data_IF_025974900292
#
_entry.id   IF_025974900292
#
_cell.length_a   1.000
_cell.length_b   1.000
_cell.length_c   1.000
_cell.angle_alpha   90.00
_cell.angle_beta   90.00
_cell.angle_gamma   90.00
#
_symmetry.space_group_name_H-M   'P 1'
#
loop_
_entity.id
_entity.type
_entity.pdbx_description
1 polymer ?
#
# COMPACT_ATOMS: atom_id res chain seq x y z
N UNK A 1 -22.87 -5.92 -25.48
CA UNK A 1 -23.17 -6.70 -24.30
C UNK A 1 -24.23 -7.83 -25.07
N UNK A 2 -24.53 -9.20 -25.22
CA UNK A 2 -25.11 -9.86 -25.11
C UNK A 2 -26.01 -10.37 -23.62
N UNK A 3 -27.31 -10.53 -23.60
CA UNK A 3 -27.57 -10.47 -22.23
C UNK A 3 -27.44 -11.98 -21.69
N UNK A 4 -26.71 -13.05 -22.53
CA UNK A 4 -25.99 -13.84 -21.36
C UNK A 4 -24.99 -13.60 -20.90
N UNK A 5 -24.15 -12.59 -20.91
CA UNK A 5 -23.22 -11.61 -20.42
C UNK A 5 -23.43 -11.10 -19.20
N UNK A 6 -24.30 -10.18 -19.07
CA UNK A 6 -24.70 -9.67 -18.04
C UNK A 6 -25.34 -10.66 -16.66
N UNK A 7 -25.53 -11.71 -16.79
CA UNK A 7 -25.94 -12.68 -15.78
C UNK A 7 -24.95 -13.20 -15.58
N UNK A 8 -23.56 -12.90 -15.94
CA UNK A 8 -22.21 -13.48 -15.60
C UNK A 8 -21.83 -12.16 -14.18
N UNK A 9 -21.33 -13.16 -12.58
CA UNK A 9 -20.93 -12.40 -12.14
C UNK A 9 -19.98 -11.10 -12.04
N UNK A 10 -19.75 -10.15 -11.26
CA UNK A 10 -18.30 -9.50 -11.54
C UNK A 10 -17.59 -10.28 -10.00
N UNK A 11 -16.55 -10.91 -10.50
CA UNK A 11 -15.31 -10.91 -10.01
C UNK A 11 -14.65 -10.48 -9.08
N UNK A 12 -14.62 -10.26 -8.41
CA UNK A 12 -13.55 -9.57 -7.16
C UNK A 12 -12.67 -10.81 -6.43
N UNK A 13 -11.44 -9.80 -6.13
CA UNK A 13 -10.00 -10.91 -5.70
C UNK A 13 -9.63 -10.16 -5.30
N UNK A 14 -9.64 -10.57 -4.11
CA UNK A 14 -9.54 -10.27 -2.65
C UNK A 14 -10.38 -9.75 -1.78
N UNK A 15 -10.77 -10.59 -0.31
CA UNK A 15 -11.50 -10.08 0.76
C UNK A 15 -10.84 -9.48 1.80
N UNK A 16 -9.98 -8.28 0.73
CA UNK A 16 -9.70 -7.50 2.35
C UNK A 16 -10.16 -6.38 2.13
N UNK A 17 -10.21 -5.30 2.53
CA UNK A 17 -11.32 -3.78 3.33
C UNK A 17 -11.39 -3.41 1.69
N UNK A 18 -10.46 -3.09 0.74
CA UNK A 18 -11.18 -2.91 -0.75
C UNK A 18 -12.16 -3.39 -1.22
N UNK A 19 -12.01 -4.90 -1.53
CA UNK A 19 -12.51 -6.08 -1.90
C UNK A 19 -13.67 -6.21 -1.38
N UNK A 20 -13.73 -6.35 -0.07
CA UNK A 20 -15.22 -6.57 0.66
C UNK A 20 -16.25 -5.43 0.42
N UNK A 21 -15.18 -3.91 0.37
CA UNK A 21 -16.32 -2.92 -0.04
C UNK A 21 -16.69 -2.84 -1.54
N UNK A 22 -16.06 -3.67 -2.42
CA UNK A 22 -16.58 -3.41 -3.73
C UNK A 22 -17.89 -4.20 -4.02
N UNK A 23 -17.81 -5.81 -3.18
CA UNK A 23 -19.04 -6.44 -3.26
C UNK A 23 -20.08 -5.48 -2.70
N UNK A 24 -20.20 -4.96 -1.60
CA UNK A 24 -20.86 -3.88 -1.04
C UNK A 24 -21.11 -3.05 -1.99
N UNK A 25 -21.11 -2.32 -2.34
CA UNK A 25 -20.86 -1.66 -3.62
C UNK A 25 -21.92 -1.97 -4.79
N UNK A 26 -21.36 -3.42 -4.95
CA UNK A 26 -22.19 -4.03 -6.66
C UNK A 26 -23.52 -4.03 -5.80
N UNK A 27 -23.32 -4.77 -4.91
CA UNK A 27 -24.61 -5.20 -4.31
C UNK A 27 -25.91 -4.28 -3.87
N UNK A 28 -24.94 -3.34 -3.58
CA UNK A 28 -26.21 -1.83 -3.53
C UNK A 28 -26.44 -1.25 -4.95
N UNK A 29 -26.03 -1.99 -6.45
CA UNK A 29 -26.48 -1.58 -7.43
C UNK A 29 -27.12 -2.74 -7.87
N UNK A 30 -27.36 -4.03 -7.44
CA UNK A 30 -27.99 -5.26 -8.01
C UNK A 30 -27.15 -5.89 -8.83
N UNK A 31 -25.96 -5.67 -8.77
CA UNK A 31 -24.77 -6.72 -9.33
C UNK A 31 -24.25 -7.93 -8.54
N UNK A 32 -24.86 -9.15 -9.10
CA UNK A 32 -23.80 -9.87 -8.24
C UNK A 32 -22.51 -9.83 -8.48
N UNK A 33 -21.92 -9.88 -7.14
CA UNK A 33 -20.31 -10.22 -6.66
C UNK A 33 -19.81 -11.85 -6.43
N UNK A 34 -18.76 -12.00 -6.93
CA UNK A 34 -18.67 -12.83 -6.25
C UNK A 34 -16.88 -12.82 -5.93
N UNK A 35 -16.58 -12.79 -4.38
CA UNK A 35 -15.05 -12.64 -4.03
C UNK A 35 -14.66 -14.19 -3.91
N UNK A 36 -13.21 -13.97 -4.20
CA UNK A 36 -12.74 -15.19 -4.42
C UNK A 36 -11.17 -14.19 -3.30
N UNK A 37 -11.42 -15.14 -2.01
CA UNK A 37 -10.38 -15.12 -1.23
C UNK A 37 -9.19 -16.49 -0.94
N UNK A 38 -7.61 -15.84 -1.32
CA UNK A 38 -6.90 -16.92 -0.60
C UNK A 38 -6.48 -17.56 0.73
N UNK A 39 -6.80 -17.11 1.30
CA UNK A 39 -6.59 -16.92 2.72
C UNK A 39 -7.86 -17.61 3.45
N UNK A 40 -7.91 -17.73 4.17
CA UNK A 40 -9.07 -19.13 4.96
C UNK A 40 -10.13 -17.80 5.53
N UNK A 41 -9.66 -16.20 5.88
CA UNK A 41 -10.08 -15.52 6.09
C UNK A 41 -10.74 -14.29 5.68
N UNK A 42 -11.79 -13.39 6.26
CA UNK A 42 -11.83 -11.90 5.51
C UNK A 42 -10.48 -11.64 6.06
N UNK A 43 -9.90 -10.18 5.34
CA UNK A 43 -8.80 -9.96 6.12
C UNK A 43 -7.51 -10.14 6.41
N UNK A 44 -7.10 -11.29 5.50
CA UNK A 44 -5.97 -12.52 5.77
C UNK A 44 -4.70 -11.93 5.66
N UNK A 45 -4.07 -10.59 5.20
CA UNK A 45 -3.15 -9.97 4.94
C UNK A 45 -3.41 -8.60 6.28
N UNK A 46 -4.86 -8.72 6.80
CA UNK A 46 -4.50 -7.51 7.41
C UNK A 46 -4.32 -8.78 9.44
N UNK A 47 -4.76 -9.27 9.05
CA UNK A 47 -4.56 -10.39 9.95
C UNK A 47 -3.22 -10.40 10.42
N UNK A 48 -2.38 -10.67 9.57
CA UNK A 48 -0.56 -11.01 9.66
C UNK A 48 0.08 -10.02 10.17
N UNK A 49 -0.88 -8.43 10.67
CA UNK A 49 -0.14 -7.18 11.28
C UNK A 49 -1.51 -6.72 12.25
N UNK A 50 -1.98 -7.94 12.28
CA UNK A 50 -3.18 -7.91 13.30
C UNK A 50 -2.85 -6.96 14.87
N UNK A 51 -1.69 -6.72 15.44
CA UNK A 51 -0.88 -5.99 16.44
C UNK A 51 -0.58 -4.73 16.22
N UNK A 52 -0.61 -4.44 14.54
CA UNK A 52 -0.34 -2.85 14.50
C UNK A 52 -1.38 -2.31 14.42
N UNK A 53 -0.77 -0.77 15.09
CA UNK A 53 -1.96 -0.08 15.80
C UNK A 53 -2.18 0.97 14.45
N UNK A 54 -3.20 1.22 13.58
CA UNK A 54 -3.56 2.23 12.45
C UNK A 54 -3.93 3.48 12.92
N UNK A 55 -2.96 4.62 11.87
CA UNK A 55 -3.32 6.11 11.98
C UNK A 55 -4.92 6.62 11.83
N UNK A 56 -5.55 5.42 11.12
CA UNK A 56 -6.75 6.22 10.54
C UNK A 56 -7.86 5.79 12.10
N UNK A 57 -8.39 6.40 12.44
CA UNK A 57 -9.85 6.13 12.84
C UNK A 57 -11.17 5.18 12.56
N UNK A 58 -11.86 4.70 13.13
CA UNK A 58 -12.98 3.95 12.32
C UNK A 58 -13.92 4.31 11.60
N UNK A 59 -14.11 5.85 11.77
CA UNK A 59 -15.00 6.44 10.89
C UNK A 59 -14.45 6.70 9.48
N UNK A 60 -12.84 6.47 9.30
CA UNK A 60 -12.06 6.64 8.07
C UNK A 60 -12.02 4.98 7.28
N UNK A 61 -12.73 3.96 7.78
CA UNK A 61 -12.06 2.69 8.26
C UNK A 61 -13.43 1.82 7.81
N UNK A 62 -14.18 2.28 8.29
CA UNK A 62 -15.88 1.75 7.78
C UNK A 62 -16.14 2.26 5.93
N UNK A 63 -16.49 1.49 5.32
CA UNK A 63 -17.49 1.92 4.01
C UNK A 63 -18.78 1.93 4.50
N UNK A 64 -19.68 3.23 3.50
CA UNK A 64 -20.66 3.58 3.79
C UNK A 64 -22.04 2.39 3.23
N UNK A 65 -21.39 2.13 2.30
CA UNK A 65 -22.23 0.58 1.53
C UNK A 65 -21.96 -0.31 2.68
N UNK A 66 -21.08 -1.01 3.24
CA UNK A 66 -21.03 -2.24 3.77
C UNK A 66 -21.41 -1.75 5.02
N UNK A 67 -21.65 -0.72 5.49
CA UNK A 67 -22.43 0.04 7.01
C UNK A 67 -23.94 -0.62 6.66
N UNK A 68 -24.67 0.02 5.61
CA UNK A 68 -25.70 -0.38 5.17
C UNK A 68 -26.15 -1.79 5.37
N UNK A 69 -25.46 -2.73 4.71
CA UNK A 69 -25.03 -4.31 4.44
C UNK A 69 -25.17 -4.64 6.29
N UNK A 70 -24.16 -4.31 7.38
CA UNK A 70 -24.28 -4.49 8.30
C UNK A 70 -25.10 -4.06 9.45
N UNK A 71 -25.82 -2.52 9.60
CA UNK A 71 -26.84 -2.29 9.98
C UNK A 71 -27.88 -3.39 10.41
N UNK A 72 -28.56 -4.13 9.58
CA UNK A 72 -29.65 -5.03 10.16
C UNK A 72 -29.63 -6.57 10.83
N UNK A 73 -28.10 -6.61 10.88
CA UNK A 73 -27.39 -7.87 11.57
C UNK A 73 -27.12 -7.63 12.79
N UNK A 74 -27.69 -6.27 13.45
CA UNK A 74 -27.48 -6.36 14.59
C UNK A 74 -25.72 -5.62 15.04
N UNK A 75 -24.99 -6.08 14.11
CA UNK A 75 -23.73 -5.34 13.96
C UNK A 75 -23.61 -3.86 15.16
N UNK A 76 -22.94 -3.78 16.22
CA UNK A 76 -22.44 -2.48 16.85
C UNK A 76 -20.92 -1.87 16.51
N UNK A 77 -21.66 -0.76 15.55
CA UNK A 77 -20.41 0.32 15.30
C UNK A 77 -19.45 0.62 16.17
N UNK A 78 -17.66 0.41 15.64
CA UNK A 78 -17.48 1.20 16.62
C UNK A 78 -17.07 2.36 16.86
N UNK A 79 -16.67 3.25 18.42
CA UNK A 79 -16.62 4.42 18.15
C UNK A 79 -15.92 5.17 17.18
N UNK A 80 -16.33 6.00 16.48
CA UNK A 80 -15.59 6.91 15.31
C UNK A 80 -14.46 7.31 15.33
N UNK A 81 -14.01 7.91 16.32
CA UNK A 81 -12.82 8.57 17.09
C UNK A 81 -11.63 7.47 17.75
N UNK A 82 -11.98 6.51 17.78
CA UNK A 82 -10.55 5.36 17.85
C UNK A 82 -9.93 4.84 17.26
N UNK A 83 -8.65 4.68 17.27
CA UNK A 83 -7.63 4.40 16.37
C UNK A 83 -7.95 2.59 16.63
N UNK A 84 -8.25 1.49 16.11
CA UNK A 84 -7.98 0.02 15.92
C UNK A 84 -6.81 -0.34 15.97
N UNK A 85 -6.08 -1.41 16.06
CA UNK A 85 -4.93 -2.28 15.29
C UNK A 85 -5.78 -3.38 14.27
N UNK A 86 -4.71 -3.66 13.55
CA UNK A 86 -5.13 -4.39 12.30
C UNK A 86 -6.29 -5.68 12.63
N UNK A 87 -5.90 -6.47 14.01
CA UNK A 87 -7.05 -7.15 14.48
C UNK A 87 -8.10 -6.87 14.80
N UNK A 88 -8.41 -6.13 15.52
CA UNK A 88 -9.65 -4.88 15.74
C UNK A 88 -10.12 -4.92 14.22
N UNK A 89 -9.59 -4.12 13.07
CA UNK A 89 -10.35 -3.71 11.87
C UNK A 89 -10.89 -5.25 11.31
N UNK A 90 -9.79 -6.14 11.23
CA UNK A 90 -10.30 -7.73 10.56
C UNK A 90 -11.81 -8.13 11.76
N UNK A 91 -11.24 -8.45 13.06
CA UNK A 91 -12.59 -9.07 13.66
C UNK A 91 -13.75 -8.44 13.76
N UNK A 92 -13.65 -6.98 13.86
CA UNK A 92 -14.92 -6.40 14.28
C UNK A 92 -15.87 -5.57 12.77
N UNK A 93 -14.92 -5.87 11.77
CA UNK A 93 -15.75 -5.03 10.59
C UNK A 93 -15.19 -5.88 9.08
N UNK A 94 -14.33 -6.62 9.43
CA UNK A 94 -13.97 -7.11 7.65
C UNK A 94 -15.12 -8.51 8.00
N UNK A 95 -14.60 -9.16 9.03
CA UNK A 95 -15.46 -10.42 9.04
C UNK A 95 -16.68 -10.69 9.18
N UNK A 96 -17.14 -9.35 9.84
CA UNK A 96 -18.68 -9.25 10.39
C UNK A 96 -19.44 -9.01 8.40
N UNK A 97 -18.31 -8.44 7.79
CA UNK A 97 -19.25 -8.17 6.55
C UNK A 97 -18.90 -9.17 5.47
N UNK A 98 -17.69 -10.19 5.77
CA UNK A 98 -17.94 -11.31 4.64
C UNK A 98 -19.12 -12.02 5.02
N UNK A 99 -18.86 -12.22 6.25
CA UNK A 99 -20.50 -12.93 7.35
C UNK A 99 -21.66 -11.98 6.50
N UNK A 100 -21.84 -11.96 6.45
CA UNK A 100 -23.53 -11.14 5.75
C UNK A 100 -23.42 -11.08 4.21
N UNK A 101 -22.64 -11.44 3.60
CA UNK A 101 -21.66 -11.50 2.14
C UNK A 101 -21.81 -12.68 2.52
N UNK A 102 -21.94 -13.92 2.94
CA UNK A 102 -22.27 -14.99 2.87
C UNK A 102 -21.54 -16.11 1.70
N UNK A 103 -22.60 -16.82 1.34
CA UNK A 103 -21.93 -17.98 -0.25
C UNK A 103 -20.86 -16.98 -1.05
N UNK A 104 -21.05 -15.31 -1.29
CA UNK A 104 -20.11 -14.40 -2.11
C UNK A 104 -19.34 -14.23 -2.12
N UNK A 105 -18.72 -14.71 -0.51
CA UNK A 105 -17.23 -14.93 -0.19
C UNK A 105 -16.30 -16.37 -0.41
N UNK A 106 -15.73 -16.92 -1.23
CA UNK A 106 -15.14 -18.10 -0.94
C UNK A 106 -13.78 -17.95 -0.78
N UNK A 107 -13.41 -18.20 0.24
CA UNK A 107 -12.11 -18.63 1.06
C UNK A 107 -11.03 -20.06 0.71
N UNK A 108 -9.99 -19.80 0.35
CA UNK A 108 -8.74 -20.57 0.44
C UNK A 108 -9.15 -20.76 -1.03
N UNK A 109 -9.60 -20.06 -2.04
CA UNK A 109 -10.05 -19.84 -3.54
C UNK A 109 -8.74 -18.54 -3.92
N UNK A 110 -7.73 -19.59 -4.16
CA UNK A 110 -6.18 -18.59 -4.86
C UNK A 110 -6.38 -18.53 -6.33
N UNK A 111 -6.81 -17.32 -6.91
CA UNK A 111 -6.34 -17.07 -8.36
C UNK A 111 -5.16 -17.28 -8.59
N UNK A 112 -5.55 -17.97 -10.36
CA UNK A 112 -3.78 -18.40 -11.07
C UNK A 112 -4.07 -18.02 -12.11
N UNK A 113 -4.97 -17.60 -12.65
CA UNK A 113 -5.32 -16.63 -14.51
C UNK A 113 -5.94 -15.68 -14.20
N UNK A 114 -6.30 -14.85 -15.07
CA UNK A 114 -7.28 -14.05 -15.82
C UNK A 114 -7.09 -14.09 -17.47
N UNK A 115 -8.32 -14.21 -17.94
CA UNK A 115 -8.09 -14.18 -19.68
C UNK A 115 -9.90 -13.54 -19.80
N UNK A 116 -9.94 -13.63 -21.27
CA UNK A 116 -10.92 -13.28 -22.46
C UNK A 116 -11.08 -15.20 -22.70
N UNK A 117 -12.42 -15.62 -22.68
CA UNK A 117 -12.93 -16.91 -23.15
C UNK A 117 -12.61 -16.90 -24.36
N UNK A 118 -11.39 -17.90 -24.85
CA UNK A 118 -11.37 -18.20 -26.03
C UNK A 118 -10.25 -17.30 -27.01
N UNK A 119 -10.11 -16.01 -26.14
CA UNK A 119 -9.34 -15.05 -26.86
C UNK A 119 -7.73 -14.86 -25.99
N UNK A 120 -6.62 -15.22 -26.32
CA UNK A 120 -5.43 -15.08 -25.62
C UNK A 120 -5.19 -13.54 -26.17
N UNK A 121 -3.85 -12.77 -25.60
CA UNK A 121 -3.87 -11.61 -25.43
C UNK A 121 -3.85 -11.13 -26.99
N UNK A 122 -2.94 -11.70 -27.93
CA UNK A 122 -2.94 -11.52 -28.76
C UNK A 122 -3.84 -10.97 -29.95
N UNK A 123 -5.00 -11.54 -29.71
CA UNK A 123 -6.32 -11.62 -30.21
C UNK A 123 -6.70 -10.50 -30.27
N UNK A 124 -7.62 -9.67 -31.31
CA UNK A 124 -8.27 -8.74 -31.53
C UNK A 124 -9.15 -8.88 -31.64
N UNK A 125 -9.83 -9.68 -32.73
CA UNK A 125 -11.24 -10.29 -33.16
C UNK A 125 -12.54 -10.67 -31.74
N UNK A 126 -13.45 -9.61 -31.64
CA UNK A 126 -14.73 -9.85 -30.45
C UNK A 126 -13.93 -9.66 -28.94
N UNK A 127 -12.75 -9.18 -28.66
CA UNK A 127 -11.43 -9.80 -27.42
C UNK A 127 -13.03 -8.89 -26.33
N UNK A 128 -13.29 -7.80 -26.89
CA UNK A 128 -14.09 -7.39 -25.84
C UNK A 128 -15.32 -7.58 -25.55
N UNK A 129 -16.02 -7.87 -26.59
CA UNK A 129 -17.08 -9.05 -26.09
C UNK A 129 -17.21 -9.92 -25.65
N UNK A 130 -15.82 -10.75 -25.62
CA UNK A 130 -15.90 -12.08 -24.78
C UNK A 130 -15.91 -11.86 -23.31
N UNK A 131 -17.03 -13.16 -22.12
CA UNK A 131 -16.68 -13.13 -21.43
C UNK A 131 -15.38 -13.00 -20.70
N UNK A 132 -15.00 -12.62 -19.34
CA UNK A 132 -13.47 -13.30 -18.92
C UNK A 132 -14.03 -14.85 -18.24
N UNK A 133 -12.90 -15.43 -17.99
CA UNK A 133 -12.35 -16.73 -17.58
C UNK A 133 -11.33 -16.59 -16.17
N UNK A 134 -12.02 -16.77 -15.44
CA UNK A 134 -11.31 -16.87 -14.01
C UNK A 134 -10.78 -18.28 -13.73
N UNK A 135 -9.14 -18.51 -13.43
CA UNK A 135 -8.56 -19.79 -12.77
C UNK A 135 -8.24 -19.54 -11.48
N UNK A 136 -9.20 -20.48 -10.78
CA UNK A 136 -8.63 -20.43 -9.68
C UNK A 136 -8.62 -21.96 -8.95
N UNK A 137 -7.00 -22.27 -7.89
CA UNK A 137 -7.03 -23.25 -6.46
C UNK A 137 -8.06 -23.06 -5.91
N UNK A 138 -8.55 -23.84 -5.41
CA UNK A 138 -9.08 -24.44 -3.96
C UNK A 138 -7.98 -24.93 -2.48
N UNK A 139 -8.02 -24.47 -1.76
CA UNK A 139 -6.91 -24.77 -0.78
C UNK A 139 -6.63 -26.38 -0.87
N UNK A 140 -7.51 -27.06 -1.06
CA UNK A 140 -7.16 -28.51 -0.95
C UNK A 140 -6.41 -29.22 -2.67
N UNK A 141 -6.10 -28.06 -3.28
CA UNK A 141 -5.45 -28.10 -4.57
C UNK A 141 -5.99 -28.51 -5.39
N UNK A 142 -7.61 -27.98 -5.90
CA UNK A 142 -8.52 -28.39 -6.64
C UNK A 142 -8.05 -27.31 -7.68
N UNK A 143 -8.17 -27.21 -9.14
CA UNK A 143 -8.22 -26.52 -9.97
C UNK A 143 -9.85 -26.14 -10.67
N UNK A 144 -10.30 -24.77 -10.39
CA UNK A 144 -11.44 -24.48 -10.60
C UNK A 144 -11.29 -23.03 -12.00
N UNK A 145 -12.07 -23.01 -12.84
CA UNK A 145 -13.10 -22.20 -13.59
C UNK A 145 -14.11 -21.88 -13.29
N UNK A 146 -14.54 -20.31 -13.75
CA UNK A 146 -15.60 -19.57 -13.36
C UNK A 146 -15.24 -18.25 -14.92
N UNK A 147 -16.82 -17.88 -15.12
CA UNK A 147 -16.91 -16.77 -15.94
C UNK A 147 -17.38 -15.78 -15.36
N UNK A 148 -16.49 -14.53 -15.67
CA UNK A 148 -16.85 -13.36 -15.24
C UNK A 148 -17.37 -12.43 -16.83
N UNK A 149 -18.36 -10.93 -16.05
CA UNK A 149 -18.64 -10.03 -16.63
C UNK A 149 -17.68 -8.98 -16.59
N UNK A 150 -17.32 -8.91 -15.38
CA UNK A 150 -16.39 -7.48 -14.73
C UNK A 150 -14.94 -8.87 -14.32
N UNK A 151 -13.92 -7.68 -13.58
CA UNK A 151 -12.74 -8.64 -12.58
C UNK A 151 -12.57 -7.23 -12.32
N UNK A 152 -12.79 -7.22 -10.47
CA UNK A 152 -11.65 -6.15 -9.87
C UNK A 152 -10.81 -6.93 -9.29
N UNK A 153 -9.22 -6.66 -9.02
CA UNK A 153 -8.25 -6.43 -8.79
C UNK A 153 -8.03 -6.06 -7.88
N UNK A 154 -8.38 -6.58 -6.36
CA UNK A 154 -8.14 -5.95 -4.74
C UNK A 154 -7.36 -6.96 -4.30
N UNK A 155 -6.60 -7.69 -4.44
CA UNK A 155 -5.25 -9.01 -4.03
C UNK A 155 -4.65 -7.48 -3.37
N UNK A 156 -4.40 -6.84 -3.89
CA UNK A 156 -3.00 -5.84 -2.59
C UNK A 156 -1.76 -6.28 -2.97
N UNK A 157 -0.98 -5.81 -2.18
CA UNK A 157 1.03 -5.94 -2.74
C UNK A 157 1.16 -6.93 -1.42
N UNK A 158 0.59 -7.06 -0.40
CA UNK A 158 1.32 -7.59 1.13
C UNK A 158 1.96 -9.21 0.70
N UNK A 159 1.70 -9.52 -0.51
CA UNK A 159 2.15 -11.18 -0.45
C UNK A 159 3.39 -10.98 -1.58
N UNK A 160 3.99 -9.67 -2.03
CA UNK A 160 5.56 -9.40 -2.62
C UNK A 160 5.94 -8.15 -2.24
N UNK A 161 7.10 -8.69 -0.77
CA UNK A 161 7.59 -7.42 -0.15
C UNK A 161 8.72 -7.17 -1.16
N UNK A 162 9.33 -5.81 -1.00
CA UNK A 162 10.38 -5.55 -1.16
C UNK A 162 11.43 -5.32 -1.03
N UNK A 163 12.67 -6.47 -1.32
CA UNK A 163 14.05 -6.67 -1.37
C UNK A 163 14.75 -5.76 -0.30
N UNK A 164 16.11 -5.90 0.44
CA UNK A 164 16.68 -5.17 1.23
C UNK A 164 17.61 -4.73 0.19
N UNK A 165 18.02 -5.03 -0.98
CA UNK A 165 19.28 -4.46 -1.81
C UNK A 165 18.63 -3.00 -2.45
N UNK A 166 19.42 -2.32 -2.54
CA UNK A 166 19.35 -0.87 -2.95
C UNK A 166 19.02 -0.65 -4.61
N UNK A 167 19.05 -1.70 -5.94
CA UNK A 167 18.81 -1.77 -6.90
C UNK A 167 17.47 -2.51 -7.27
N UNK A 168 16.57 -2.28 -5.61
CA UNK A 168 15.45 -3.16 -6.10
C UNK A 168 15.29 -4.78 -6.42
N UNK A 169 17.09 -5.11 -6.27
CA UNK A 169 16.66 -7.00 -5.89
C UNK A 169 16.69 -7.73 -4.62
N UNK A 170 17.06 -8.62 -4.60
CA UNK A 170 17.68 -9.29 -3.63
C UNK A 170 19.15 -8.83 -3.17
N UNK A 171 19.72 -8.42 -2.05
CA UNK A 171 20.83 -8.55 -1.87
C UNK A 171 21.52 -9.77 -1.73
N UNK A 172 22.61 -9.95 -2.04
CA UNK A 172 23.47 -11.42 -2.30
C UNK A 172 23.07 -11.39 -0.86
N UNK A 173 22.86 -13.00 -0.73
CA UNK A 173 23.18 -13.64 0.67
C UNK A 173 21.61 -13.57 1.24
N UNK A 174 20.92 -12.00 0.68
CA UNK A 174 19.78 -12.42 1.69
C UNK A 174 18.65 -13.57 1.88
N UNK A 175 18.37 -14.18 0.94
CA UNK A 175 17.73 -15.73 0.66
C UNK A 175 17.68 -16.72 1.42
N UNK A 176 19.13 -16.59 1.56
CA UNK A 176 20.36 -17.57 2.04
C UNK A 176 20.12 -17.55 3.85
N UNK A 177 19.80 -16.25 4.42
CA UNK A 177 19.90 -15.75 5.67
C UNK A 177 18.29 -15.54 6.17
N UNK A 178 16.95 -16.01 5.19
CA UNK A 178 15.90 -15.48 5.27
C UNK A 178 15.51 -16.31 6.86
N UNK A 179 16.06 -17.34 7.70
CA UNK A 179 15.39 -17.76 9.19
C UNK A 179 15.86 -16.46 10.02
N UNK A 180 16.74 -15.44 9.87
CA UNK A 180 16.97 -13.92 10.07
C UNK A 180 16.60 -12.61 9.75
N UNK A 181 16.05 -13.01 8.36
CA UNK A 181 15.47 -11.72 7.85
C UNK A 181 13.82 -11.85 7.93
N UNK A 182 13.18 -11.25 8.41
CA UNK A 182 12.04 -10.54 8.42
C UNK A 182 11.47 -9.17 7.39
N UNK A 183 10.38 -9.42 6.36
CA UNK A 183 9.85 -8.31 6.04
C UNK A 183 8.60 -7.75 6.27
N UNK A 184 8.80 -7.85 7.83
CA UNK A 184 7.72 -7.79 8.58
C UNK A 184 7.59 -6.88 9.81
N UNK A 185 6.62 -5.97 10.26
CA UNK A 185 6.98 -5.72 11.91
C UNK A 185 6.73 -7.05 12.56
N UNK A 186 7.77 -7.16 13.55
CA UNK A 186 7.51 -8.04 14.46
C UNK A 186 6.23 -7.78 15.73
N UNK A 187 5.67 -8.92 15.97
CA UNK A 187 4.76 -8.81 16.99
C UNK A 187 5.66 -9.27 18.38
N UNK A 188 6.12 -7.90 19.00
CA UNK A 188 7.02 -8.74 20.04
C UNK A 188 5.98 -8.88 21.21
N UNK A 189 4.59 -8.42 21.17
CA UNK A 189 3.37 -8.78 22.25
C UNK A 189 3.60 -10.74 22.49
N UNK A 190 4.11 -11.29 21.48
CA UNK A 190 4.06 -12.81 20.82
C UNK A 190 5.49 -13.28 22.08
N UNK A 191 5.60 -14.18 23.07
CA UNK A 191 6.86 -14.59 23.74
C UNK A 191 8.02 -15.34 22.85
N UNK A 192 7.64 -15.87 21.60
CA UNK A 192 8.52 -16.24 21.25
C UNK A 192 9.35 -15.69 20.00
N UNK A 193 8.31 -14.17 19.47
CA UNK A 193 9.27 -13.88 18.47
C UNK A 193 9.76 -12.91 19.96
N UNK A 194 9.40 -12.12 20.68
CA UNK A 194 9.94 -11.26 21.45
C UNK A 194 11.22 -11.60 21.61
N UNK A 195 11.51 -13.20 22.30
CA UNK A 195 12.55 -13.79 22.79
C UNK A 195 13.66 -13.92 21.56
N UNK A 196 13.02 -13.35 20.08
CA UNK A 196 14.04 -13.44 19.25
C UNK A 196 15.08 -12.10 19.05
N UNK A 197 14.45 -11.18 19.80
CA UNK A 197 14.84 -9.59 19.83
C UNK A 197 15.29 -9.02 21.33
N UNK A 198 14.60 -9.43 22.34
CA UNK A 198 15.15 -9.60 23.81
C UNK A 198 16.74 -9.50 23.76
N UNK A 199 17.09 -8.42 24.30
CA UNK A 199 18.85 -8.00 24.58
C UNK A 199 19.63 -8.21 23.04
N UNK A 200 18.71 -8.29 22.12
CA UNK A 200 19.38 -8.27 20.67
C UNK A 200 20.23 -7.51 19.96
N UNK A 201 20.91 -7.08 19.31
CA UNK A 201 21.15 -6.19 18.34
C UNK A 201 20.42 -6.39 17.07
N UNK A 202 19.59 -5.54 16.73
CA UNK A 202 18.75 -5.41 15.19
C UNK A 202 18.92 -4.68 14.19
N UNK A 203 19.27 -5.33 12.91
CA UNK A 203 19.15 -3.99 11.80
C UNK A 203 17.65 -3.61 11.39
N UNK A 204 17.70 -2.32 11.08
CA UNK A 204 16.34 -2.32 10.45
C UNK A 204 16.29 -1.10 9.36
N UNK A 205 15.98 -1.82 8.40
CA UNK A 205 16.18 -1.45 6.82
C UNK A 205 15.10 -0.44 6.42
N UNK A 206 14.87 0.64 5.93
CA UNK A 206 13.64 1.62 5.63
C UNK A 206 13.31 2.76 6.11
N UNK A 207 13.10 3.79 5.58
CA UNK A 207 12.57 4.71 6.11
C UNK A 207 11.00 5.45 6.39
N UNK A 208 10.15 4.37 5.99
CA UNK A 208 8.33 4.67 6.04
C UNK A 208 7.72 4.56 7.38
N UNK A 209 6.11 4.39 7.70
CA UNK A 209 5.97 4.58 8.97
C UNK A 209 6.46 3.10 9.35
N UNK A 210 6.27 2.38 8.78
CA UNK A 210 6.40 0.38 9.33
C UNK A 210 8.05 0.63 9.90
N UNK A 211 9.15 1.16 8.99
CA UNK A 211 10.55 0.92 9.94
C UNK A 211 10.00 1.78 11.65
N UNK A 212 9.54 3.24 11.06
CA UNK A 212 8.98 3.96 12.68
C UNK A 212 8.61 3.04 13.60
N UNK A 213 7.63 2.36 13.65
CA UNK A 213 7.42 1.35 13.94
C UNK A 213 7.85 0.54 14.80
N UNK A 214 8.92 -0.41 13.90
CA UNK A 214 9.74 -1.30 14.25
C UNK A 214 10.78 -0.70 15.63
N UNK A 215 11.16 0.45 15.15
CA UNK A 215 12.16 1.02 15.68
C UNK A 215 11.95 1.73 17.35
N UNK A 216 10.05 2.01 17.27
CA UNK A 216 9.30 2.46 18.54
C UNK A 216 9.62 1.18 19.21
N UNK A 217 8.84 0.51 18.99
CA UNK A 217 8.82 -1.58 19.27
C UNK A 217 10.11 -2.04 20.23
N UNK A 218 11.41 -1.75 19.12
CA UNK A 218 12.36 -2.24 20.19
C UNK A 218 12.76 -0.95 21.27
N UNK A 219 12.90 0.13 20.60
CA UNK A 219 12.99 0.72 21.91
C UNK A 219 12.06 0.62 23.50
N UNK A 220 10.96 0.43 23.30
CA UNK A 220 9.99 -0.01 24.19
C UNK A 220 10.70 -1.23 24.74
N UNK A 221 10.90 -2.34 24.23
CA UNK A 221 11.37 -3.48 24.09
C UNK A 221 12.70 -3.40 25.22
N UNK A 222 13.86 -2.35 24.41
CA UNK A 222 15.20 -2.15 25.47
C UNK A 222 14.56 -1.51 26.88
N UNK A 223 13.56 -0.78 26.45
CA UNK A 223 13.17 -0.17 28.32
C UNK A 223 12.62 -1.23 29.43
N UNK A 224 11.84 -2.07 29.06
CA UNK A 224 11.59 -3.04 29.32
C UNK A 224 12.38 -4.64 30.22
N UNK A 225 12.21 -4.77 31.52
CA UNK A 225 12.92 -5.59 32.41
C UNK A 225 13.54 -6.75 31.57
N UNK A 226 12.74 -7.21 30.86
CA UNK A 226 13.70 -8.72 29.97
C UNK A 226 14.26 -8.39 28.94
N UNK A 227 14.46 -7.13 28.44
CA UNK A 227 15.10 -6.23 27.04
C UNK A 227 15.84 -5.70 26.72
N UNK A 228 16.37 -5.85 28.18
CA UNK A 228 17.68 -4.85 28.48
C UNK A 228 18.75 -5.48 27.78
N UNK A 229 19.50 -4.21 27.11
CA UNK A 229 20.91 -4.73 26.09
C UNK A 229 20.32 -4.74 24.68
N UNK A 230 18.61 -4.64 24.22
CA UNK A 230 18.14 -4.67 23.32
C UNK A 230 18.68 -2.78 22.57
N UNK A 231 19.11 -3.56 21.15
CA UNK A 231 19.49 -2.35 20.58
C UNK A 231 19.11 -2.20 18.88
N UNK A 232 18.75 -1.24 18.37
CA UNK A 232 18.44 -1.47 16.63
C UNK A 232 19.50 -0.30 16.63
N UNK A 233 19.86 -0.78 14.85
CA UNK A 233 20.71 -0.39 13.65
C UNK A 233 20.06 0.40 12.64
N UNK A 234 19.56 1.64 12.37
CA UNK A 234 18.73 1.88 11.66
C UNK A 234 19.67 1.91 10.43
N UNK A 235 19.28 1.52 9.33
CA UNK A 235 19.61 1.38 7.99
C UNK A 235 19.30 2.91 6.77
N UNK A 236 19.93 3.18 6.48
CA UNK A 236 19.18 4.59 5.99
C UNK A 236 19.71 4.77 4.54
N UNK A 237 19.38 4.59 3.36
CA UNK A 237 20.11 4.76 1.66
C UNK A 237 20.25 6.08 1.32
N UNK A 238 19.77 7.29 2.81
CA UNK A 238 19.88 8.85 2.70
C UNK A 238 20.09 9.21 3.69
N UNK A 239 20.74 10.30 3.98
CA UNK A 239 20.74 10.59 5.22
C UNK A 239 19.52 11.11 5.75
N UNK A 240 19.61 11.76 7.41
CA UNK A 240 18.46 12.27 8.36
C UNK A 240 18.08 13.71 7.90
N UNK A 241 17.18 13.91 7.71
CA UNK A 241 17.16 15.33 7.58
C UNK A 241 15.58 16.33 8.53
N UNK A 242 15.37 17.47 8.57
CA UNK A 242 14.04 17.61 9.28
C UNK A 242 12.28 16.38 8.93
N UNK A 243 12.71 16.45 7.42
CA UNK A 243 11.77 16.05 6.87
C UNK A 243 11.37 14.28 6.81
N UNK A 244 12.41 13.79 7.75
CA UNK A 244 12.34 12.48 7.84
C UNK A 244 11.97 11.73 8.70
N UNK A 245 10.92 12.08 10.05
CA UNK A 245 10.41 11.71 10.76
C UNK A 245 9.13 12.25 10.69
N UNK A 246 8.57 12.37 9.56
CA UNK A 246 7.37 13.16 8.93
C UNK A 246 7.20 14.47 9.67
N UNK A 247 6.09 15.18 9.58
CA UNK A 247 5.39 16.31 10.50
C UNK A 247 5.18 16.29 11.56
N UNK A 248 5.43 15.24 12.52
CA UNK A 248 5.63 15.70 13.60
C UNK A 248 4.46 16.40 14.28
N UNK A 249 4.45 17.04 15.25
CA UNK A 249 2.88 17.99 15.84
C UNK A 249 2.33 18.51 14.08
N UNK A 250 2.83 18.50 13.53
CA UNK A 250 2.17 19.57 11.90
C UNK A 250 1.91 18.67 10.90
N UNK A 251 1.87 17.56 11.55
CA UNK A 251 1.38 16.03 10.69
C UNK A 251 -0.25 16.20 11.11
N UNK A 252 -1.42 16.11 9.47
CA UNK A 252 -2.71 16.46 9.73
C UNK A 252 -3.26 15.11 10.08
N UNK A 253 -2.28 14.15 10.26
CA UNK A 253 -2.82 12.84 10.78
C UNK A 253 -2.04 12.71 12.00
N UNK A 254 -3.10 13.21 13.56
CA UNK A 254 -1.91 13.01 14.71
C UNK A 254 -1.42 11.82 15.05
N UNK A 255 -1.96 10.84 14.95
CA UNK A 255 -1.36 9.14 15.18
C UNK A 255 -0.17 9.15 14.13
N UNK A 256 -0.03 9.24 13.17
CA UNK A 256 1.25 9.35 12.14
C UNK A 256 2.27 9.79 12.29
N UNK A 257 2.14 11.42 12.95
CA UNK A 257 3.00 12.56 13.73
C UNK A 257 3.42 12.02 15.09
N UNK A 258 3.17 11.24 15.68
CA UNK A 258 3.15 10.89 17.00
C UNK A 258 4.19 9.58 16.73
N UNK A 259 3.97 8.73 15.57
CA UNK A 259 4.89 7.33 14.93
C UNK A 259 6.46 8.39 15.04
N UNK A 260 6.18 9.14 13.82
CA UNK A 260 7.39 9.91 13.76
C UNK A 260 8.48 10.18 15.09
N UNK A 261 7.59 11.24 15.73
CA UNK A 261 8.47 11.53 17.03
C UNK A 261 8.63 9.78 18.09
N UNK A 262 8.15 8.90 18.12
CA UNK A 262 8.30 7.60 18.69
C UNK A 262 9.76 7.47 18.21
N UNK A 263 9.73 6.99 16.99
CA UNK A 263 11.37 6.73 16.28
C UNK A 263 12.30 7.76 16.28
N UNK A 264 12.18 9.15 16.32
CA UNK A 264 12.78 9.97 16.62
C UNK A 264 13.64 9.94 18.45
N UNK A 265 12.75 9.32 19.04
CA UNK A 265 12.99 9.18 20.62
C UNK A 265 13.72 8.30 21.11
N UNK A 266 13.25 6.92 20.23
CA UNK A 266 13.91 6.22 20.07
C UNK A 266 15.68 6.24 20.24
N UNK A 267 15.73 6.82 18.45
CA UNK A 267 17.86 7.16 18.27
C UNK A 267 17.87 8.31 19.42
N UNK A 268 17.37 9.60 19.69
CA UNK A 268 17.79 10.50 20.69
C UNK A 268 17.82 9.73 22.04
N UNK A 269 17.21 9.14 22.56
CA UNK A 269 17.38 7.86 23.78
C UNK A 269 18.52 7.05 23.83
N UNK A 270 19.53 6.60 22.70
CA UNK A 270 20.46 5.86 22.10
C UNK A 270 19.90 4.27 22.34
N UNK A 271 18.34 3.85 21.90
CA UNK A 271 18.12 2.81 21.44
C UNK A 271 18.37 2.54 20.28
N UNK A 272 18.19 3.12 19.44
CA UNK A 272 19.29 3.21 17.99
C UNK A 272 19.69 3.91 17.28
N UNK A 273 20.94 3.47 16.53
CA UNK A 273 22.45 4.42 15.99
C UNK A 273 21.70 4.33 14.43
N UNK A 274 21.37 5.73 13.88
CA UNK A 274 21.46 5.61 12.61
C UNK A 274 22.70 5.63 11.97
N UNK A 275 22.73 4.47 10.34
CA UNK A 275 23.86 4.12 9.31
C UNK A 275 22.87 4.69 7.86
N UNK A 276 23.98 6.20 7.65
CA UNK A 276 22.93 6.99 6.52
C UNK A 276 24.14 6.40 5.32
N UNK A 277 23.45 6.73 4.27
CA UNK A 277 24.11 6.68 3.39
C UNK A 277 24.52 5.02 2.51
N UNK A 278 23.95 4.01 3.29
CA UNK A 278 24.08 2.86 3.21
C UNK A 278 22.53 2.29 2.60
N UNK A 279 23.99 1.55 1.24
CA UNK A 279 22.83 0.95 0.10
C UNK A 279 23.50 -0.56 0.38
N UNK A 280 22.08 -1.60 0.62
CA UNK A 280 22.98 -2.98 1.11
C UNK A 280 23.47 -3.25 -0.14
N UNK A 281 24.49 -4.17 -0.18
CA UNK A 281 24.57 -4.91 -1.56
C UNK A 281 24.47 -6.75 -1.10
N UNK A 282 25.33 -6.56 -0.20
CA UNK A 282 25.51 -8.19 0.56
C UNK A 282 25.24 -8.08 1.73
N UNK A 283 24.50 -9.38 2.08
CA UNK A 283 24.08 -10.07 3.38
C UNK A 283 25.50 -11.16 3.56
N UNK A 284 26.28 -11.24 4.27
CA UNK A 284 26.47 -12.14 5.05
C UNK A 284 26.34 -12.81 6.46
N UNK A 285 26.69 -13.95 6.25
CA UNK A 285 26.44 -15.14 7.76
C UNK A 285 27.81 -15.33 8.55
N UNK A 286 28.01 -14.94 9.68
CA UNK A 286 29.03 -15.27 10.52
C UNK A 286 29.30 -16.93 11.02
N UNK A 287 29.81 -17.39 11.05
CA UNK A 287 30.22 -19.09 11.85
C UNK A 287 28.98 -19.23 13.18
N UNK A 288 29.23 -18.05 14.17
CA UNK A 288 28.29 -17.91 14.78
C UNK A 288 26.55 -17.68 14.91
N UNK A 289 26.35 -17.54 13.61
CA UNK A 289 24.96 -17.40 12.92
C UNK A 289 24.54 -16.13 13.15
N UNK A 290 25.20 -15.22 13.00
CA UNK A 290 24.84 -13.67 13.19
C UNK A 290 24.99 -13.29 11.50
N UNK A 291 24.24 -11.87 11.82
CA UNK A 291 24.58 -11.54 10.08
C UNK A 291 25.37 -10.00 9.83
N UNK A 292 25.56 -10.13 8.99
CA UNK A 292 26.64 -8.66 8.61
C UNK A 292 26.21 -8.01 7.45
N UNK A 293 25.97 -7.00 7.28
CA UNK A 293 25.31 -5.71 5.94
C UNK A 293 26.62 -5.32 5.19
N UNK A 294 26.38 -5.54 4.05
CA UNK A 294 27.81 -4.94 3.31
C UNK A 294 26.96 -4.06 2.54
N UNK A 295 27.87 -2.79 2.68
CA UNK A 295 27.23 -1.53 1.82
C UNK A 295 27.79 -1.81 0.09
N UNK A 296 27.32 -1.18 -0.93
CA UNK A 296 27.70 -0.68 -2.10
C UNK A 296 29.03 -0.04 -2.16
N UNK A 297 29.70 0.45 -1.33
CA UNK A 297 30.49 1.36 -1.13
C UNK A 297 31.73 0.51 -0.18
N UNK A 298 31.72 -0.66 -0.27
CA UNK A 298 32.45 -1.65 0.43
C UNK A 298 32.35 -1.86 2.19
N UNK A 299 31.69 -0.50 2.84
CA UNK A 299 31.36 -0.56 4.16
C UNK A 299 30.62 -1.89 4.72
N UNK A 300 31.40 -2.40 5.87
CA UNK A 300 31.08 -3.79 6.73
C UNK A 300 30.32 -2.80 7.72
N UNK A 301 28.77 -3.17 8.45
CA UNK A 301 28.39 -2.88 9.74
C UNK A 301 29.08 -4.11 10.66
N UNK A 302 28.80 -3.75 12.11
CA UNK A 302 29.03 -4.89 12.87
C UNK A 302 28.14 -5.62 12.58
N UNK A 303 27.87 -7.26 12.96
CA UNK A 303 26.79 -8.31 13.12
C UNK A 303 25.73 -7.88 14.10
N UNK A 304 24.83 -8.24 13.30
CA UNK A 304 23.90 -8.34 14.36
C UNK A 304 22.63 -9.60 14.14
N UNK A 305 21.75 -10.17 15.59
CA UNK A 305 21.30 -10.90 15.35
C UNK A 305 20.26 -11.14 14.58
N UNK A 306 19.35 -10.03 14.14
CA UNK A 306 18.10 -9.84 13.14
C UNK A 306 18.42 -9.03 12.44
N UNK A 307 17.12 -8.93 11.19
CA UNK A 307 17.09 -7.79 10.12
C UNK A 307 15.82 -8.22 10.38
N UNK A 308 15.36 -6.66 9.97
CA UNK A 308 14.13 -6.19 9.61
C UNK A 308 13.95 -5.50 8.57
N UNK A 309 13.22 -5.96 7.24
CA UNK A 309 13.96 -5.47 6.11
C UNK A 309 12.02 -4.60 5.61
N UNK A 310 11.97 -3.33 6.16
CA UNK A 310 10.64 -2.64 5.77
C UNK A 310 10.70 -1.72 4.70
N UNK A 311 10.98 -2.22 3.05
CA UNK A 311 11.67 -1.41 2.05
C UNK A 311 10.37 -1.60 1.23
N UNK A 312 8.77 -1.80 1.55
CA UNK A 312 7.51 -1.83 1.00
C UNK A 312 7.91 -3.41 0.05
N UNK A 313 6.52 -2.82 -0.68
CA UNK A 313 5.77 -3.63 -1.09
C UNK A 313 5.71 -4.12 -3.11
N UNK A 314 5.37 -4.72 -4.18
CA UNK A 314 4.92 -4.93 -4.72
C UNK A 314 4.06 -5.57 -5.34
N UNK A 315 2.72 -4.89 -6.18
CA UNK A 315 1.77 -5.70 -7.27
C UNK A 315 2.25 -7.06 -7.77
N UNK A 316 1.72 -8.27 -7.87
CA UNK A 316 1.80 -9.42 -8.35
C UNK A 316 0.75 -9.34 -9.40
N UNK A 317 1.88 -9.58 -10.59
CA UNK A 317 0.82 -9.07 -11.63
C UNK A 317 1.09 -10.20 -13.03
N UNK A 318 1.24 -11.77 -12.26
CA UNK A 318 1.49 -12.91 -13.07
C UNK A 318 0.05 -13.46 -13.40
N UNK A 319 -0.19 -13.72 -12.54
CA UNK A 319 -1.80 -14.56 -13.20
C UNK A 319 -2.71 -13.37 -13.96
N UNK A 320 -2.27 -12.22 -14.36
CA UNK A 320 -2.74 -10.73 -15.02
C UNK A 320 -2.42 -10.82 -16.31
N UNK A 321 -1.19 -11.98 -17.07
CA UNK A 321 -0.35 -11.93 -17.87
C UNK A 321 -1.20 -11.91 -19.83
N UNK A 322 -2.55 -12.05 -19.55
CA UNK A 322 -2.91 -12.69 -20.54
C UNK A 322 -4.39 -11.43 -20.69
N UNK A 323 -3.62 -10.37 -19.94
CA UNK A 323 -4.76 -9.13 -19.78
C UNK A 323 -4.22 -8.25 -20.78
N UNK A 324 -4.57 -6.97 -21.32
CA UNK A 324 -4.21 -5.91 -21.72
C UNK A 324 -4.22 -4.72 -21.09
N UNK A 325 -3.41 -4.79 -20.05
CA UNK A 325 -3.68 -3.40 -18.63
C UNK A 325 -2.37 -2.40 -18.93
N UNK A 326 -2.72 -1.37 -19.03
CA UNK A 326 -2.27 -0.40 -18.97
C UNK A 326 -1.28 0.14 -17.90
N UNK A 327 -0.23 0.32 -17.92
CA UNK A 327 0.68 0.13 -16.69
C UNK A 327 2.00 1.03 -16.83
N UNK A 328 1.76 2.02 -15.83
CA UNK A 328 3.12 3.10 -15.92
C UNK A 328 4.46 2.01 -15.43
N UNK A 329 5.70 2.19 -16.19
CA UNK A 329 6.96 1.56 -16.37
C UNK A 329 7.52 1.57 -15.14
N UNK A 330 6.83 2.75 -13.58
CA UNK A 330 8.09 2.88 -12.82
C UNK A 330 7.26 2.25 -11.79
N UNK A 331 6.28 2.92 -11.70
CA UNK A 331 5.56 2.46 -10.55
C UNK A 331 4.24 1.44 -10.52
N UNK A 332 3.98 0.64 -11.58
CA UNK A 332 3.16 -0.50 -12.53
C UNK A 332 1.98 0.00 -11.86
N UNK A 333 1.11 1.21 -11.60
CA UNK A 333 0.06 1.76 -11.55
C UNK A 333 -0.53 2.02 -12.51
N UNK A 334 -2.16 1.98 -12.70
CA UNK A 334 -2.95 2.36 -13.79
C UNK A 334 -1.73 3.60 -14.74
N UNK A 335 -1.76 3.77 -15.72
CA UNK A 335 -1.38 4.89 -16.27
C UNK A 335 -1.84 6.29 -15.96
N UNK A 336 -3.17 6.25 -16.12
CA UNK A 336 -3.92 7.60 -15.80
C UNK A 336 -3.55 8.00 -14.45
N UNK A 337 -3.64 6.90 -13.47
CA UNK A 337 -3.50 7.34 -12.04
C UNK A 337 -2.01 7.69 -11.33
N UNK A 338 -1.15 6.65 -12.33
CA UNK A 338 0.63 6.99 -12.22
C UNK A 338 0.67 8.79 -12.13
N UNK A 339 0.66 9.33 -12.85
CA UNK A 339 1.01 10.76 -12.59
C UNK A 339 0.64 11.44 -10.90
N UNK A 340 -0.77 11.35 -10.82
CA UNK A 340 -1.30 11.55 -9.48
C UNK A 340 -1.02 11.32 -8.24
N UNK A 341 -0.28 9.78 -8.52
CA UNK A 341 -0.14 9.58 -7.39
C UNK A 341 1.92 9.68 -7.30
N UNK A 342 2.73 9.99 -8.00
CA UNK A 342 4.23 9.93 -7.99
C UNK A 342 4.67 10.62 -6.60
N UNK A 343 5.45 9.53 -5.44
CA UNK A 343 6.38 10.15 -4.25
C UNK A 343 7.25 10.99 -5.05
N UNK A 344 7.64 11.15 -6.23
CA UNK A 344 8.42 12.55 -6.50
C UNK A 344 7.78 13.73 -6.56
N UNK A 345 6.58 14.09 -6.57
CA UNK A 345 5.76 14.92 -7.12
C UNK A 345 4.65 15.46 -6.03
N UNK A 346 4.15 14.05 -5.46
CA UNK A 346 2.66 14.19 -4.60
C UNK A 346 3.25 13.57 -3.21
N UNK A 347 2.52 14.00 -2.33
CA UNK A 347 2.30 13.60 -0.81
C UNK A 347 1.12 12.99 -0.21
N UNK A 348 0.86 12.56 0.65
CA UNK A 348 -0.60 11.30 0.95
C UNK A 348 -2.04 12.59 0.94
N UNK A 349 -1.75 13.92 0.77
CA UNK A 349 -2.73 15.00 0.82
C UNK A 349 -2.64 15.25 -0.59
N UNK A 350 -2.19 15.34 -1.15
CA UNK A 350 -2.39 16.38 -2.63
C UNK A 350 -2.64 15.23 -3.75
N UNK A 351 -2.93 14.08 -3.46
CA UNK A 351 -3.44 13.07 -4.15
C UNK A 351 -4.90 13.25 -3.94
N UNK A 352 -5.83 13.69 -5.76
CA UNK A 352 -6.85 14.12 -5.79
C UNK A 352 -8.04 12.61 -5.53
N UNK A 353 -8.89 12.09 -5.12
CA UNK A 353 -9.80 11.18 -5.34
C UNK A 353 -10.19 10.58 -6.89
N UNK A 354 -9.78 9.73 -7.10
CA UNK A 354 -9.79 8.99 -8.69
C UNK A 354 -10.61 7.77 -8.39
N UNK A 355 -11.20 7.35 -9.72
CA UNK A 355 -12.14 6.36 -10.12
C UNK A 355 -11.79 5.58 -10.94
N UNK A 356 -13.24 5.20 -11.82
CA UNK A 356 -13.27 4.73 -13.07
C UNK A 356 -12.35 4.90 -13.94
N UNK A 357 -11.99 6.40 -14.24
CA UNK A 357 -11.74 6.99 -15.50
C UNK A 357 -9.96 6.74 -15.27
N UNK A 358 -9.40 6.88 -13.60
CA UNK A 358 -7.69 6.65 -13.41
C UNK A 358 -7.61 5.11 -13.83
N UNK A 359 -8.51 4.52 -13.15
CA UNK A 359 -8.68 3.01 -13.36
C UNK A 359 -8.64 2.11 -14.38
N UNK A 360 -9.06 2.59 -15.29
CA UNK A 360 -9.62 1.71 -17.14
C UNK A 360 -8.00 1.84 -17.30
N UNK A 361 -8.14 0.40 -17.80
CA UNK A 361 -7.33 -0.11 -18.75
C UNK A 361 -7.67 -0.59 -20.03
N UNK A 362 -6.82 -0.87 -21.26
CA UNK A 362 -6.95 -0.80 -22.50
C UNK A 362 -8.00 -2.07 -22.51
N UNK A 363 -7.66 -3.08 -21.64
CA UNK A 363 -8.80 -3.96 -21.25
C UNK A 363 -9.91 -3.83 -20.78
N UNK A 364 -11.05 -3.66 -20.98
CA UNK A 364 -12.44 -2.98 -20.86
C UNK A 364 -12.99 -4.13 -19.36
N UNK A 365 -13.34 -3.45 -18.56
CA UNK A 365 -14.12 -4.08 -17.98
C UNK A 365 -13.44 -5.20 -16.86
N UNK A 366 -11.63 -4.49 -16.49
CA UNK A 366 -10.96 -5.34 -15.71
C UNK A 366 -10.52 -3.91 -14.67
N UNK A 367 -10.43 -3.93 -13.59
CA UNK A 367 -9.60 -2.69 -12.54
C UNK A 367 -8.53 -3.41 -11.58
N UNK A 368 -7.72 -2.75 -11.42
CA UNK A 368 -6.86 -2.85 -9.93
C UNK A 368 -7.39 -1.43 -9.66
N UNK A 369 -7.53 -2.22 -7.94
CA UNK A 369 -8.33 -1.22 -6.82
C UNK A 369 -7.41 -1.73 -5.62
N UNK A 370 -7.63 -0.56 -4.64
CA UNK A 370 -6.92 -0.08 -3.43
C UNK A 370 -5.28 -0.12 -3.43
N UNK A 371 -4.61 -1.01 -2.36
CA UNK A 371 -3.48 -0.80 -2.92
C UNK A 371 -2.25 -1.58 -4.59
N UNK A 372 -2.92 -2.42 -4.66
CA UNK A 372 -2.80 -2.52 -5.91
C UNK A 372 -2.52 -2.13 -6.97
N UNK A 373 -3.69 -0.74 -7.23
CA UNK A 373 -3.59 0.18 -8.36
C UNK A 373 -2.65 0.98 -8.08
N UNK A 374 -1.68 1.13 -6.65
CA UNK A 374 -1.03 2.26 -6.45
C UNK A 374 0.17 1.50 -6.64
N UNK A 375 0.28 0.26 -6.98
CA UNK A 375 1.55 -0.47 -7.32
C UNK A 375 2.78 -0.39 -6.49
N UNK A 376 3.51 0.81 -6.53
CA UNK A 376 4.90 1.04 -5.76
C UNK A 376 4.68 2.09 -4.75
N UNK A 377 3.83 3.30 -5.48
CA UNK A 377 3.48 4.19 -4.52
C UNK A 377 3.15 4.22 -3.38
N UNK A 378 3.77 4.79 -2.00
CA UNK A 378 3.25 4.09 -0.58
C UNK A 378 2.21 5.09 -0.40
N UNK A 379 1.72 6.26 -0.92
CA UNK A 379 0.66 6.84 -0.53
C UNK A 379 -0.75 7.04 -0.59
N UNK A 380 -1.49 5.32 -0.25
CA UNK A 380 -2.42 4.72 -0.02
C UNK A 380 -3.33 5.27 1.26
N UNK A 381 -4.35 5.22 1.06
CA UNK A 381 -5.53 5.41 2.45
C UNK A 381 -6.88 4.79 1.96
N UNK A 382 -6.77 4.14 3.25
CA UNK A 382 -8.40 3.10 3.03
C UNK A 382 -9.29 3.46 2.19
N UNK A 383 -9.84 5.18 2.55
CA UNK A 383 -11.01 5.85 1.78
C UNK A 383 -10.69 5.78 0.79
N UNK A 384 -9.51 6.50 0.33
CA UNK A 384 -9.30 6.20 -1.60
C UNK A 384 -10.24 5.22 -2.15
N UNK A 385 -9.27 3.58 -1.27
CA UNK A 385 -9.84 2.56 -2.02
C UNK A 385 -11.28 2.26 -2.04
N UNK A 386 -12.10 2.70 -1.00
CA UNK A 386 -13.71 3.13 -0.85
C UNK A 386 -14.05 4.10 -2.10
N UNK A 387 -13.85 5.33 -2.27
CA UNK A 387 -13.99 5.91 -3.45
C UNK A 387 -13.76 5.20 -4.94
N UNK A 388 -12.29 4.41 -4.79
CA UNK A 388 -12.50 3.66 -6.13
C UNK A 388 -13.61 2.33 -6.99
N UNK A 389 -13.60 2.11 -5.82
CA UNK A 389 -14.68 0.92 -5.74
C UNK A 389 -16.03 1.06 -5.92
N UNK A 390 -16.98 2.40 -5.48
CA UNK A 390 -17.92 3.27 -5.27
C UNK A 390 -17.96 3.65 -6.85
N UNK A 391 -16.76 4.33 -7.27
CA UNK A 391 -17.09 4.87 -8.86
C UNK A 391 -17.06 3.69 -9.65
N UNK A 392 -16.19 2.65 -9.93
CA UNK A 392 -16.07 1.25 -10.64
C UNK A 392 -18.02 1.09 -10.32
N UNK A 393 -18.59 0.60 -9.36
CA UNK A 393 -19.61 -0.13 -9.39
C UNK A 393 -20.62 0.68 -9.75
N UNK A 394 -20.43 1.82 -9.89
CA UNK A 394 -21.57 2.96 -10.55
C UNK A 394 -21.23 2.96 -12.12
N UNK A 395 -19.95 2.78 -12.48
CA UNK A 395 -19.73 2.74 -14.37
C UNK A 395 -20.29 0.98 -14.55
N UNK A 396 -19.94 0.08 -13.77
CA UNK A 396 -20.49 -0.99 -13.79
C UNK A 396 -22.22 -1.37 -14.02
N UNK A 397 -22.58 -0.40 -13.34
CA UNK A 397 -24.09 -0.51 -13.27
C UNK A 397 -24.88 0.87 -14.86
N UNK A 398 -23.80 1.01 -14.90
CA UNK A 398 -24.43 2.11 -16.17
C UNK A 398 -24.48 3.25 -15.85
N UNK A 399 -24.32 3.54 -14.59
CA UNK A 399 -24.86 5.38 -13.87
C UNK A 399 -22.59 5.79 -14.35
N UNK A 400 -22.65 6.28 -15.37
CA UNK A 400 -21.92 7.56 -15.80
C UNK A 400 -21.54 8.32 -14.42
N UNK A 401 -22.50 8.97 -14.09
CA UNK A 401 -22.68 10.59 -13.96
C UNK A 401 -22.44 10.25 -12.50
N UNK A 402 -22.25 9.20 -11.74
CA UNK A 402 -22.04 8.47 -10.61
C UNK A 402 -20.82 8.18 -9.98
N UNK A 403 -20.51 7.48 -11.22
CA UNK A 403 -19.47 7.22 -11.55
C UNK A 403 -17.92 8.52 -11.65
N UNK A 404 -18.83 9.34 -12.38
CA UNK A 404 -17.27 10.59 -12.12
C UNK A 404 -17.45 11.37 -11.36
N UNK A 405 -18.80 11.12 -10.94
CA UNK A 405 -19.06 12.08 -8.98
C UNK A 405 -17.72 11.94 -7.86
N UNK A 406 -17.13 13.12 -7.96
CA UNK A 406 -16.18 12.76 -6.71
C UNK A 406 -16.88 12.89 -5.05
N UNK A 407 -16.87 11.85 -4.15
CA UNK A 407 -17.66 12.02 -3.32
C UNK A 407 -17.03 11.76 -1.96
N UNK A 408 -15.38 11.81 -2.44
CA UNK A 408 -14.66 11.57 -1.03
C UNK A 408 -14.49 12.83 -0.79
N UNK A 409 -14.18 13.24 0.62
CA UNK A 409 -13.43 14.27 1.33
C UNK A 409 -12.41 13.90 2.11
N UNK A 410 -10.85 14.28 1.61
CA UNK A 410 -9.99 13.90 2.33
C UNK A 410 -9.44 15.07 3.23
N UNK A 411 -9.52 14.92 4.29
CA UNK A 411 -7.98 16.03 5.30
C UNK A 411 -7.25 16.27 4.32
N UNK A 412 -6.75 17.45 4.04
CA UNK A 412 -5.53 18.13 3.97
C UNK A 412 -4.07 17.85 3.95
N UNK A 413 -3.95 16.22 3.93
CA UNK A 413 -2.68 15.80 4.61
C UNK A 413 -1.16 16.26 4.25
N UNK A 414 -0.60 17.03 4.82
CA UNK A 414 0.48 17.42 4.83
C UNK A 414 1.48 16.31 5.27
N UNK A 415 2.32 16.12 3.97
CA UNK A 415 3.81 15.20 4.28
C UNK A 415 3.81 13.44 4.71
N UNK A 416 3.27 12.56 3.57
CA UNK A 416 3.97 11.58 3.27
C UNK A 416 5.75 11.87 2.15
N UNK A 417 6.28 11.58 3.05
CA UNK A 417 7.86 11.61 2.80
C UNK A 417 8.02 11.47 0.81
N UNK A 418 8.04 12.30 0.32
CA UNK A 418 8.99 12.71 -0.78
C UNK A 418 9.82 11.84 -1.11
N UNK A 419 10.04 10.93 -2.05
CA UNK A 419 11.43 10.49 -2.35
C UNK A 419 13.03 11.12 -1.82
N UNK A 420 12.99 12.52 -1.91
CA UNK A 420 14.00 13.47 -2.05
C UNK A 420 14.88 12.76 -3.83
N UNK A 421 15.44 14.38 -3.83
CA UNK A 421 16.78 13.88 -5.11
C UNK A 421 17.64 12.33 -4.78
N UNK A 422 17.69 11.88 -5.57
CA UNK A 422 18.66 10.27 -5.41
C UNK A 422 20.08 10.97 -4.93
N UNK A 423 20.96 12.11 -4.99
CA UNK A 423 21.84 12.64 -5.13
C UNK A 423 22.48 13.78 -4.57
N UNK A 424 21.59 14.43 -3.49
CA UNK A 424 21.94 15.46 -2.20
C UNK A 424 22.89 15.16 -1.43
N UNK A 425 24.22 15.50 -1.28
CA UNK A 425 24.78 15.44 -0.14
C UNK A 425 24.36 15.90 1.21
N UNK A 426 24.56 15.88 2.45
CA UNK A 426 24.08 16.31 3.46
C UNK A 426 24.30 17.72 3.57
N UNK A 427 23.27 18.69 3.16
CA UNK A 427 23.63 19.74 3.28
C UNK A 427 22.77 20.59 4.95
N UNK A 428 23.77 21.37 5.27
CA UNK A 428 23.82 21.86 6.88
C UNK A 428 22.71 22.65 6.53
N UNK A 429 22.07 22.72 8.15
CA UNK A 429 21.07 23.83 8.27
C UNK A 429 20.89 25.06 7.77
N UNK A 430 20.11 25.65 7.36
CA UNK A 430 19.67 27.02 6.74
C UNK A 430 18.25 27.18 7.28
N UNK A 431 18.19 28.17 8.12
CA UNK A 431 17.10 28.75 8.94
C UNK A 431 16.97 29.65 7.78
N UNK A 432 15.92 30.17 7.15
CA UNK A 432 14.90 30.99 7.21
C UNK A 432 13.32 30.42 5.97
N UNK A 433 12.63 30.91 6.37
CA UNK A 433 11.86 32.44 6.30
C UNK A 433 11.20 32.33 5.27
N UNK A 434 9.51 31.91 5.42
CA UNK A 434 8.18 32.52 5.14
C UNK A 434 8.38 33.41 3.80
N UNK A 435 7.99 33.55 2.89
CA UNK A 435 7.75 34.62 1.64
C UNK A 435 6.92 34.43 0.69
N UNK A 436 5.98 34.85 1.66
CA UNK A 436 4.24 35.64 1.30
C UNK A 436 4.88 36.71 -0.23
N UNK A 437 4.60 36.04 -0.99
CA UNK A 437 4.30 37.01 -2.21
C UNK A 437 2.96 37.21 -3.14
N UNK A 438 2.24 37.81 -2.59
CA UNK A 438 1.11 38.01 -3.00
C UNK A 438 0.79 37.80 -5.28
N UNK A 439 -0.05 37.36 -5.44
CA UNK A 439 0.08 36.43 -6.76
C UNK A 439 0.41 38.20 -7.83
N UNK A 440 1.02 37.96 -8.82
CA UNK A 440 0.33 38.95 -9.70
C UNK A 440 -0.49 38.34 -10.84
N UNK A 441 -1.29 38.87 -11.19
CA UNK A 441 -2.68 38.84 -12.34
C UNK A 441 -2.23 39.41 -13.13
N UNK A 442 -1.71 37.66 -14.70
CA UNK A 442 -1.73 37.46 -15.92
C UNK A 442 -2.63 37.77 -16.86
N UNK A 443 -2.44 38.94 -17.51
CA UNK A 443 -3.39 39.36 -18.62
C UNK A 443 -2.60 38.96 -19.70
N UNK A 444 -3.34 37.83 -20.17
CA UNK A 444 -2.93 36.89 -21.90
C UNK A 444 -3.64 38.24 -23.15
N UNK A 445 -2.63 38.86 -23.44
CA UNK A 445 -3.21 39.43 -25.15
C UNK A 445 -2.62 40.62 -24.97
N UNK A 446 -1.81 40.96 -25.87
CA UNK A 446 -1.23 42.11 -26.44
C UNK A 446 -0.17 41.93 -27.63
N UNK A 447 -0.50 42.02 -28.63
CA UNK A 447 0.22 42.02 -30.34
C UNK A 447 1.41 42.51 -29.60
N UNK A 448 3.30 42.22 -30.35
CA UNK A 448 4.14 42.92 -30.55
C UNK A 448 4.61 43.98 -30.81
N UNK A 449 4.47 44.98 -30.46
CA UNK A 449 5.05 46.96 -30.82
C UNK A 449 6.10 46.26 -31.87
N UNK A 450 6.86 47.63 -32.80
CA UNK A 450 7.00 47.59 -33.66
C UNK A 450 8.95 48.14 -33.27
N UNK A 451 9.92 47.65 -33.77
CA UNK A 451 11.10 47.99 -33.42
C UNK A 451 11.82 49.37 -34.70
N UNK A 452 11.79 50.10 -33.78
CA UNK A 452 12.53 51.34 -34.77
C UNK A 452 13.69 51.44 -35.17
N UNK A 453 13.65 51.72 -36.73
CA UNK A 453 14.44 52.31 -37.39
C UNK A 453 15.56 53.10 -36.79
N UNK A 454 16.87 53.21 -37.31
CA UNK A 454 18.26 54.04 -37.49
C UNK A 454 19.53 53.76 -36.40
N UNK A 455 20.86 53.76 -36.85
CA UNK A 455 21.10 54.20 -38.32
C UNK A 455 22.58 54.88 -38.30
N UNK A 456 23.34 54.81 -38.74
CA UNK A 456 24.73 55.20 -38.73
C UNK A 456 25.72 54.89 -37.61
#
# INVERSE_FOLDING_TARGET
>A
MSETTTELPVVVIGAGPAGLAAAAHLLDRDIAPLVLEAGPLAGAAVREWAHVRLFSRWGELVDPAAEKLLAPTGWTEPAEDTYPTGGDWAERYLQPLADVLGERVRYGARVTGVSRTGRDRIVDADRDTQPFVVHYESADGHEHRLFARAVIDASGTWSTPSPAGASGLAALGEKAAADRITHRVPDLKDPTVRARYAGKRTAVIGSGASAFTALAYLADLAESDDGQGTHATWILRRGISGSTFGGGEADQLPARGALGLAAKAAVDGGHADAVTGFRTDTVERTEDGHVILIGEDGRRLDPVDEVIVLTGFRPDLSFLGELRLGLDERLQAPTALAPLIDPNQHSCGTVHPHGVNELSHPEKDVYLVGMKSYGRAPTFLAMTGYEQVRSIAAHLAGDHEAAERVELTLPETGVCGGAGLFDEPAAAEETGGGCCAAPAPLTLGAAPAPASSGGC
#
